data_IF_520767961954
#
_entry.id   IF_520767961954
#
_cell.length_a   1.000
_cell.length_b   1.000
_cell.length_c   1.000
_cell.angle_alpha   90.00
_cell.angle_beta   90.00
_cell.angle_gamma   90.00
#
_symmetry.space_group_name_H-M   'P 1'
#
loop_
_entity.id
_entity.type
_entity.pdbx_description
1 polymer ?
#
# COMPACT_ATOMS: atom_id res chain seq x y z
N UNK A 1 18.98 -13.42 27.02
CA UNK A 1 18.12 -13.17 26.76
C UNK A 1 18.45 -12.57 25.30
N UNK A 2 17.71 -13.22 24.18
CA UNK A 2 17.92 -13.23 23.09
C UNK A 2 17.44 -11.94 22.90
N UNK A 3 17.05 -10.87 22.59
CA UNK A 3 16.78 -9.05 22.36
C UNK A 3 16.31 -9.15 20.40
N UNK A 4 14.83 -9.90 20.46
CA UNK A 4 13.71 -10.30 19.46
C UNK A 4 13.85 -8.75 18.52
N UNK A 5 15.20 -8.45 17.83
CA UNK A 5 14.86 -7.55 17.20
C UNK A 5 13.41 -7.10 16.49
N UNK A 6 13.08 -6.25 16.50
CA UNK A 6 11.77 -6.46 15.85
C UNK A 6 11.33 -6.37 14.63
N UNK A 7 10.60 -7.61 13.95
CA UNK A 7 10.56 -8.01 12.51
C UNK A 7 9.69 -7.32 11.90
N UNK A 8 9.17 -5.88 12.83
CA UNK A 8 8.63 -5.05 11.65
C UNK A 8 9.22 -3.50 12.80
N UNK A 9 9.60 -3.04 11.78
CA UNK A 9 10.30 -1.58 12.33
C UNK A 9 9.60 -0.35 12.47
N UNK A 10 8.81 0.35 13.39
CA UNK A 10 8.53 1.30 13.40
C UNK A 10 8.09 2.41 12.28
N UNK A 11 9.43 2.80 10.78
CA UNK A 11 8.94 2.69 10.08
C UNK A 11 7.99 2.22 9.17
N UNK A 12 7.97 1.07 9.18
CA UNK A 12 7.25 0.02 8.31
C UNK A 12 5.69 -0.26 8.92
N UNK A 13 5.58 0.54 10.22
CA UNK A 13 4.31 0.35 10.45
C UNK A 13 4.05 1.60 10.08
N UNK A 14 4.28 2.55 9.94
CA UNK A 14 3.88 4.11 10.14
C UNK A 14 3.81 3.91 8.42
N UNK A 15 4.45 3.51 7.28
CA UNK A 15 4.21 3.18 5.60
C UNK A 15 3.16 2.05 5.75
N UNK A 16 2.78 1.45 6.33
CA UNK A 16 1.70 0.19 6.11
C UNK A 16 0.33 0.87 6.42
N UNK A 17 0.35 2.31 7.12
CA UNK A 17 -0.75 2.98 7.83
C UNK A 17 -1.04 4.04 6.36
N UNK A 18 -0.12 4.71 6.34
CA UNK A 18 -0.19 5.67 5.10
C UNK A 18 -0.56 5.43 3.83
N UNK A 19 0.57 4.55 3.42
CA UNK A 19 1.00 4.50 1.99
C UNK A 19 -0.66 3.84 1.33
N UNK A 20 -1.82 3.16 2.14
CA UNK A 20 -3.05 3.04 1.59
C UNK A 20 -3.93 4.31 1.38
N UNK A 21 -3.50 5.40 1.94
CA UNK A 21 -4.48 6.73 1.64
C UNK A 21 -3.89 7.18 0.84
N UNK A 22 -2.44 7.53 0.56
CA UNK A 22 -1.80 8.19 -0.47
C UNK A 22 -2.32 7.38 -1.88
N UNK A 23 -2.00 6.35 -2.05
CA UNK A 23 -2.40 5.45 -3.06
C UNK A 23 -4.07 5.66 -3.80
N UNK A 24 -4.88 5.95 -2.26
CA UNK A 24 -5.90 6.16 -2.56
C UNK A 24 -6.79 7.26 -3.22
N UNK A 25 -6.13 8.34 -2.71
CA UNK A 25 -6.27 10.03 -2.83
C UNK A 25 -5.80 10.13 -4.09
N UNK A 26 -4.44 10.06 -4.91
CA UNK A 26 -3.77 9.43 -5.64
C UNK A 26 -4.48 8.90 -7.15
N UNK A 27 -5.18 8.07 -6.68
CA UNK A 27 -6.30 7.19 -7.76
C UNK A 27 -7.30 8.02 -7.74
N UNK A 28 -7.51 8.71 -6.87
CA UNK A 28 -9.18 9.23 -6.77
C UNK A 28 -8.68 10.90 -7.46
N UNK A 29 -8.04 11.76 -7.67
CA UNK A 29 -7.54 13.19 -8.28
C UNK A 29 -7.05 12.34 -9.45
N UNK A 30 -6.63 11.38 -10.10
CA UNK A 30 -6.09 11.14 -11.59
C UNK A 30 -8.18 10.29 -11.98
N UNK A 31 -8.66 9.67 -11.31
CA UNK A 31 -9.87 9.39 -11.78
C UNK A 31 -10.88 10.74 -11.77
N UNK A 32 -10.64 11.58 -11.22
CA UNK A 32 -11.45 12.73 -11.01
C UNK A 32 -10.85 13.67 -12.59
N UNK A 33 -9.51 13.94 -12.69
CA UNK A 33 -9.04 14.23 -14.04
C UNK A 33 -9.64 13.63 -15.21
N UNK A 34 -9.78 12.25 -15.18
CA UNK A 34 -9.85 11.41 -16.23
C UNK A 34 -11.45 11.34 -16.73
N UNK A 35 -12.58 11.67 -15.61
CA UNK A 35 -13.99 11.75 -15.62
C UNK A 35 -14.47 13.33 -15.69
N UNK A 36 -13.46 14.32 -16.03
CA UNK A 36 -14.24 15.67 -15.97
C UNK A 36 -15.55 16.05 -17.31
N UNK A 37 -15.21 14.89 -18.26
CA UNK A 37 -16.10 15.25 -19.42
C UNK A 37 -16.96 14.43 -19.36
N UNK A 38 -17.05 13.37 -18.17
CA UNK A 38 -18.16 12.18 -18.23
C UNK A 38 -19.81 12.90 -17.28
N UNK A 39 -20.59 11.83 -17.84
CA UNK A 39 -21.68 11.97 -16.46
C UNK A 39 -21.54 11.87 -14.75
N UNK A 40 -22.34 12.47 -13.93
CA UNK A 40 -21.93 12.62 -12.85
C UNK A 40 -21.84 10.92 -12.12
N UNK A 41 -22.97 10.38 -12.96
CA UNK A 41 -22.95 8.61 -12.40
C UNK A 41 -22.02 7.68 -12.32
N UNK A 42 -20.80 8.02 -13.97
CA UNK A 42 -20.15 7.39 -14.39
C UNK A 42 -19.01 8.18 -13.45
N UNK A 43 -18.56 8.99 -13.30
CA UNK A 43 -17.75 9.82 -12.84
C UNK A 43 -17.52 9.42 -11.33
N UNK A 44 -18.98 9.40 -10.49
CA UNK A 44 -18.87 9.25 -9.10
C UNK A 44 -18.49 7.37 -8.77
N UNK A 45 -18.81 6.52 -9.79
CA UNK A 45 -18.78 4.94 -9.81
C UNK A 45 -16.79 5.11 -9.96
N UNK A 46 -16.52 5.70 -10.72
CA UNK A 46 -14.91 6.03 -11.33
C UNK A 46 -14.01 6.31 -10.33
N UNK A 47 -14.53 7.41 -9.28
CA UNK A 47 -14.06 7.95 -7.75
C UNK A 47 -14.08 6.66 -6.69
N UNK A 48 -15.23 6.14 -6.85
CA UNK A 48 -15.09 5.13 -5.95
C UNK A 48 -14.14 3.76 -6.16
N UNK A 49 -14.25 3.37 -7.21
CA UNK A 49 -13.32 2.44 -7.87
C UNK A 49 -12.31 2.66 -7.98
N UNK A 50 -11.52 4.02 -7.71
CA UNK A 50 -10.24 4.52 -7.85
C UNK A 50 -9.81 4.21 -6.60
N UNK A 51 -10.71 4.78 -5.54
CA UNK A 51 -10.06 4.82 -4.22
C UNK A 51 -10.22 3.05 -3.66
N UNK A 52 -10.88 2.39 -3.94
CA UNK A 52 -10.28 1.03 -3.50
C UNK A 52 -9.60 0.56 -4.59
N UNK A 53 -9.71 0.40 -5.80
CA UNK A 53 -8.33 0.25 -6.51
C UNK A 53 -6.79 0.63 -5.66
N UNK A 54 -6.66 1.82 -5.66
CA UNK A 54 -5.67 2.53 -5.07
C UNK A 54 -5.49 2.27 -3.54
N UNK A 55 -6.68 1.79 -2.31
CA UNK A 55 -5.99 1.14 -1.57
C UNK A 55 -5.76 -1.04 -1.68
N UNK A 56 -6.34 -1.20 -3.09
CA UNK A 56 -6.16 -2.44 -2.73
C UNK A 56 -4.23 -2.80 -3.31
N UNK A 57 -3.86 -2.15 -4.34
CA UNK A 57 -2.43 -1.85 -4.98
C UNK A 57 -1.75 -1.67 -3.54
N UNK A 58 -2.17 -1.24 -2.90
CA UNK A 58 -1.03 -0.55 -1.72
C UNK A 58 -1.10 -1.28 -0.71
N UNK A 59 -1.78 -2.19 -0.48
CA UNK A 59 -2.07 -3.89 0.52
C UNK A 59 -0.85 -4.66 -0.42
N UNK A 60 -0.96 -4.98 -1.50
CA UNK A 60 -0.49 -5.81 -2.34
C UNK A 60 0.90 -5.01 -2.28
N UNK A 61 1.25 -4.25 -2.39
CA UNK A 61 2.63 -3.93 -2.54
C UNK A 61 3.39 -3.98 -1.34
N UNK A 62 2.60 -3.63 -0.23
CA UNK A 62 3.42 -3.73 1.08
C UNK A 62 3.36 -5.48 1.31
N UNK A 63 2.49 -5.76 1.35
CA UNK A 63 2.55 -7.46 1.47
C UNK A 63 3.82 -8.05 0.45
N UNK A 64 4.27 -7.31 -0.65
CA UNK A 64 5.20 -7.93 -1.88
C UNK A 64 6.46 -7.65 -0.51
N UNK A 65 6.47 -6.79 -0.09
CA UNK A 65 7.71 -6.11 0.24
C UNK A 65 7.67 -6.87 1.81
N UNK A 66 7.01 -6.93 2.12
CA UNK A 66 6.82 -8.02 3.84
C UNK A 66 7.93 -9.15 3.54
N UNK A 67 7.19 -9.80 2.40
CA UNK A 67 7.61 -10.99 1.48
C UNK A 67 9.11 -11.10 1.99
N UNK A 68 9.83 -9.94 0.47
CA UNK A 68 11.20 -9.95 0.80
C UNK A 68 11.93 -9.22 2.18
N UNK A 69 11.66 -8.74 2.98
CA UNK A 69 12.20 -8.33 3.83
C UNK A 69 12.35 -9.88 5.23
N UNK A 70 11.17 -10.09 4.99
CA UNK A 70 11.41 -11.66 5.77
C UNK A 70 12.24 -12.95 5.09
N UNK A 71 11.94 -12.73 3.79
CA UNK A 71 13.06 -13.76 2.74
C UNK A 71 14.60 -13.08 3.48
N UNK A 72 15.10 -11.85 3.31
CA UNK A 72 16.16 -11.52 3.66
C UNK A 72 16.04 -11.83 5.02
N UNK A 73 15.93 -11.84 6.25
CA UNK A 73 15.74 -11.86 7.66
C UNK A 73 16.74 -13.38 7.50
N UNK A 74 15.64 -14.37 7.06
CA UNK A 74 15.75 -15.71 7.14
C UNK A 74 17.01 -16.49 6.27
N UNK A 75 17.22 -15.44 5.37
CA UNK A 75 18.98 -15.84 5.17
C UNK A 75 19.83 -15.03 5.67
N UNK A 76 19.68 -14.01 6.71
CA UNK A 76 21.00 -13.86 7.62
C UNK A 76 20.93 -14.78 8.56
N UNK A 77 20.14 -15.27 9.10
CA UNK A 77 19.91 -15.86 10.49
C UNK A 77 20.42 -17.32 10.27
N UNK A 78 20.45 -17.69 8.78
CA UNK A 78 20.88 -19.14 8.78
C UNK A 78 22.61 -19.27 8.35
N UNK A 79 23.29 -17.62 7.94
CA UNK A 79 24.71 -17.37 7.58
C UNK A 79 25.29 -17.40 8.90
N UNK A 80 24.43 -17.04 10.51
CA UNK A 80 25.46 -16.45 11.63
C UNK A 80 25.22 -17.35 12.50
#
# INVERSE_FOLDING_TARGET
MEEKTPIVTKKMLAFSFTAPFLFSVGGMIIALFSTQNSPQKIRNIALIVATFLGFFVAIGSIFLIQIQINKKISRQQKES
#
